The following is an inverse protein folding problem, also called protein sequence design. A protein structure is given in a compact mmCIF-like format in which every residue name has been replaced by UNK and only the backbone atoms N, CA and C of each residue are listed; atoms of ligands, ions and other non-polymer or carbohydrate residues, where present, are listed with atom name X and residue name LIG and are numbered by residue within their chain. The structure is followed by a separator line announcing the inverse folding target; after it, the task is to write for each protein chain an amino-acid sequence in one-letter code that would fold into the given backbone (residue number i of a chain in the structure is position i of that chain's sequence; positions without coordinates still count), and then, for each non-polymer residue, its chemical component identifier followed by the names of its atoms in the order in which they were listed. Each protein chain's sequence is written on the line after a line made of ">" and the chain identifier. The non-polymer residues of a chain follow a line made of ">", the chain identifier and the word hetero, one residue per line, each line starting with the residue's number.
data_IF_192912874571
#
_entry.id   IF_192912874571
#
_cell.length_a   1.000
_cell.length_b   1.000
_cell.length_c   1.000
_cell.angle_alpha   90.00
_cell.angle_beta   90.00
_cell.angle_gamma   90.00
#
_symmetry.space_group_name_H-M   'P 1'
#
loop_
_entity.id
_entity.type
_entity.pdbx_description
1 polymer ?
#
# COMPACT_ATOMS: atom_id res chain seq x y z
N UNK A 1 15.63 -25.25 -4.73
CA UNK A 1 13.96 -24.97 -4.99
C UNK A 1 13.62 -24.69 -6.67
N UNK A 2 13.00 -25.59 -7.72
CA UNK A 2 12.56 -24.44 -8.93
C UNK A 2 11.80 -23.12 -8.45
N UNK A 3 11.49 -22.60 -9.50
CA UNK A 3 11.21 -21.24 -9.64
C UNK A 3 9.57 -21.69 -9.45
N UNK A 4 8.31 -22.61 -10.03
CA UNK A 4 8.05 -23.11 -9.96
C UNK A 4 7.06 -23.11 -8.41
N UNK A 5 8.16 -24.21 -7.47
CA UNK A 5 8.13 -25.01 -6.31
C UNK A 5 7.70 -23.49 -5.61
N UNK A 6 9.25 -22.74 -5.64
CA UNK A 6 8.74 -21.44 -4.79
C UNK A 6 7.78 -20.40 -4.91
N UNK A 7 6.94 -20.30 -6.23
CA UNK A 7 5.70 -19.67 -6.39
C UNK A 7 4.79 -20.23 -5.90
N UNK A 8 4.32 -22.00 -5.87
CA UNK A 8 3.55 -22.25 -5.25
C UNK A 8 3.38 -22.14 -3.71
N UNK A 9 4.52 -21.84 -3.46
CA UNK A 9 4.42 -21.98 -1.58
C UNK A 9 4.00 -20.75 -1.24
N UNK A 10 4.83 -19.70 -2.30
CA UNK A 10 4.25 -18.02 -1.65
C UNK A 10 2.64 -18.02 -1.95
N UNK A 11 2.36 -18.47 -2.95
CA UNK A 11 0.88 -18.19 -3.00
C UNK A 11 -0.34 -19.23 -1.92
N UNK A 12 0.40 -20.36 -1.34
CA UNK A 12 0.13 -20.91 -0.32
C UNK A 12 -0.06 -20.31 0.80
N UNK A 13 1.51 -19.59 1.12
CA UNK A 13 1.23 -18.54 2.60
C UNK A 13 0.38 -17.74 1.98
N UNK A 14 0.15 -16.86 0.99
CA UNK A 14 -0.19 -15.80 0.79
C UNK A 14 -2.04 -15.68 0.87
N UNK A 15 -2.56 -17.42 0.65
CA UNK A 15 -3.54 -17.51 0.58
C UNK A 15 -3.75 -18.25 1.86
N UNK A 16 -3.34 -18.92 2.86
CA UNK A 16 -3.20 -19.33 4.39
C UNK A 16 -3.09 -17.61 5.14
N UNK A 17 -2.83 -16.55 4.94
CA UNK A 17 -2.90 -15.57 5.55
C UNK A 17 -3.92 -14.47 5.23
N UNK A 18 -4.77 -14.78 4.09
CA UNK A 18 -5.94 -14.21 3.85
C UNK A 18 -6.01 -12.75 2.96
N UNK A 19 -4.20 -12.81 2.15
CA UNK A 19 -3.57 -11.82 1.18
C UNK A 19 -3.99 -11.87 0.26
N UNK A 20 -4.32 -13.02 -0.25
CA UNK A 20 -4.67 -13.81 -1.85
C UNK A 20 -5.90 -14.26 -1.57
N UNK A 21 -6.64 -14.40 -2.34
CA UNK A 21 -7.78 -15.04 -3.01
C UNK A 21 -8.12 -15.60 -4.06
N UNK A 22 -8.27 -16.86 -4.08
CA UNK A 22 -8.72 -18.38 -4.75
C UNK A 22 -9.76 -18.14 -5.46
N UNK A 23 -10.21 -18.20 -6.97
CA UNK A 23 -11.29 -18.13 -7.94
C UNK A 23 -11.38 -18.44 -8.77
N UNK A 24 -12.56 -18.15 -9.96
CA UNK A 24 -12.48 -18.29 -11.31
C UNK A 24 -13.18 -17.21 -11.93
N UNK A 25 -12.89 -16.49 -13.23
CA UNK A 25 -13.36 -16.02 -14.12
C UNK A 25 -14.16 -16.76 -15.31
N UNK A 26 -15.63 -16.12 -15.03
CA UNK A 26 -16.73 -16.79 -15.48
C UNK A 26 -18.00 -15.68 -16.04
N UNK A 27 -17.74 -16.38 -17.48
CA UNK A 27 -18.88 -15.40 -18.25
C UNK A 27 -20.37 -15.75 -18.18
N UNK A 28 -21.35 -15.30 -18.06
CA UNK A 28 -22.53 -14.67 -17.74
C UNK A 28 -23.28 -15.09 -19.25
N UNK A 29 -24.04 -16.35 -19.09
CA UNK A 29 -24.89 -16.75 -20.53
C UNK A 29 -25.73 -16.09 -21.22
N UNK A 30 -26.12 -15.31 -20.43
CA UNK A 30 -27.15 -14.16 -20.77
C UNK A 30 -26.85 -13.27 -21.20
N UNK A 31 -25.89 -12.01 -20.13
CA UNK A 31 -25.67 -10.54 -20.32
C UNK A 31 -24.13 -10.67 -20.59
N UNK A 32 -23.13 -12.06 -20.81
CA UNK A 32 -22.21 -11.94 -21.10
C UNK A 32 -20.65 -11.09 -20.55
N UNK A 33 -21.37 -10.97 -19.27
CA UNK A 33 -20.26 -9.89 -18.19
C UNK A 33 -19.38 -11.14 -17.59
N UNK A 34 -18.20 -10.52 -17.84
CA UNK A 34 -17.43 -11.73 -17.52
C UNK A 34 -16.62 -11.37 -16.19
N UNK A 35 -17.05 -12.20 -15.14
CA UNK A 35 -16.20 -11.78 -13.91
C UNK A 35 -15.60 -12.67 -13.15
N UNK A 36 -15.04 -12.46 -11.71
CA UNK A 36 -14.49 -12.82 -10.97
C UNK A 36 -15.42 -13.69 -9.84
N UNK A 37 -15.45 -14.84 -9.55
CA UNK A 37 -16.01 -15.12 -8.27
C UNK A 37 -15.17 -16.17 -7.35
N UNK A 38 -15.01 -15.59 -5.99
CA UNK A 38 -14.69 -16.35 -5.06
C UNK A 38 -14.60 -17.71 -4.87
N UNK A 39 -13.76 -18.58 -4.54
CA UNK A 39 -13.92 -19.89 -4.00
C UNK A 39 -14.96 -20.05 -3.12
N UNK A 40 -14.91 -19.36 -1.85
CA UNK A 40 -15.95 -19.12 -1.16
C UNK A 40 -17.09 -18.83 -1.75
N UNK A 41 -17.67 -18.27 -2.68
CA UNK A 41 -19.02 -18.51 -2.68
C UNK A 41 -19.38 -18.96 -4.02
N UNK A 42 -18.35 -20.15 -4.30
CA UNK A 42 -18.52 -20.56 -5.91
C UNK A 42 -19.38 -22.10 -5.14
N UNK A 43 -20.18 -22.93 -5.68
CA UNK A 43 -20.84 -24.02 -5.48
C UNK A 43 -21.08 -24.92 -7.00
N UNK A 44 -22.04 -26.08 -7.30
CA UNK A 44 -21.92 -26.30 -8.46
C UNK A 44 -23.03 -25.09 -9.78
N UNK A 45 -23.26 -23.84 -8.81
CA UNK A 45 -23.72 -22.64 -9.83
C UNK A 45 -23.32 -21.46 -9.18
N UNK A 46 -23.59 -20.81 -10.36
CA UNK A 46 -22.95 -18.95 -9.83
C UNK A 46 -23.98 -17.94 -10.25
N UNK A 47 -24.26 -17.03 -9.62
CA UNK A 47 -25.34 -16.07 -9.62
C UNK A 47 -24.12 -14.99 -10.15
N UNK A 48 -24.66 -14.48 -11.73
CA UNK A 48 -24.01 -13.57 -12.37
C UNK A 48 -24.17 -11.92 -11.80
N UNK A 49 -23.10 -11.53 -11.31
CA UNK A 49 -22.80 -9.96 -10.64
C UNK A 49 -23.52 -8.68 -11.29
N UNK A 50 -24.16 -8.75 -12.60
CA UNK A 50 -24.89 -8.13 -12.98
C UNK A 50 -26.16 -8.45 -13.17
N UNK A 51 -26.52 -9.02 -13.98
CA UNK A 51 -27.87 -9.47 -14.20
C UNK A 51 -28.57 -10.26 -13.05
N UNK A 52 -27.93 -10.74 -12.16
CA UNK A 52 -28.38 -12.02 -10.62
C UNK A 52 -28.74 -13.38 -11.46
N UNK A 53 -28.61 -13.74 -12.93
CA UNK A 53 -28.82 -15.40 -13.49
C UNK A 53 -28.10 -16.24 -12.87
N UNK A 54 -28.83 -17.05 -12.15
CA UNK A 54 -28.25 -18.24 -11.85
C UNK A 54 -28.26 -19.09 -12.52
N UNK A 55 -26.96 -19.72 -12.87
CA UNK A 55 -26.39 -20.61 -13.81
C UNK A 55 -25.37 -21.63 -13.42
N UNK A 56 -25.58 -22.78 -14.26
CA UNK A 56 -24.62 -23.77 -13.91
C UNK A 56 -23.31 -23.74 -15.09
N UNK A 57 -22.12 -24.11 -13.69
CA UNK A 57 -21.03 -23.81 -14.75
C UNK A 57 -20.73 -24.88 -15.64
N UNK A 58 -20.24 -24.29 -16.54
CA UNK A 58 -20.32 -25.38 -18.33
C UNK A 58 -18.75 -24.80 -18.97
N UNK A 59 -18.62 -25.43 -19.57
CA UNK A 59 -17.39 -25.22 -21.10
C UNK A 59 -17.80 -23.66 -21.29
N UNK A 60 -18.89 -23.46 -21.97
CA UNK A 60 -19.35 -21.87 -22.29
C UNK A 60 -19.37 -20.72 -21.35
N UNK A 61 -19.25 -21.13 -19.86
CA UNK A 61 -18.86 -20.02 -19.11
C UNK A 61 -17.30 -19.71 -19.17
N UNK A 62 -16.18 -20.85 -19.15
CA UNK A 62 -14.79 -19.85 -19.25
C UNK A 62 -13.93 -19.61 -20.02
N UNK A 63 -13.40 -18.36 -19.58
CA UNK A 63 -12.27 -17.76 -20.38
C UNK A 63 -11.52 -18.25 -21.15
N UNK A 64 -10.80 -19.62 -20.67
CA UNK A 64 -9.61 -20.24 -21.05
C UNK A 64 -10.28 -21.81 -21.41
N UNK A 65 -10.49 -22.49 -22.78
CA UNK A 65 -11.60 -23.06 -23.43
C UNK A 65 -11.36 -24.75 -23.19
N UNK A 66 -10.16 -25.27 -22.40
CA UNK A 66 -10.64 -26.63 -21.88
C UNK A 66 -10.95 -27.16 -20.47
N UNK A 67 -10.40 -26.20 -19.58
CA UNK A 67 -10.71 -26.58 -18.35
C UNK A 67 -11.00 -24.78 -17.48
N UNK A 68 -11.36 -24.56 -16.13
CA UNK A 68 -11.77 -23.09 -15.47
C UNK A 68 -9.91 -22.95 -14.75
N UNK A 69 -9.43 -21.91 -15.09
CA UNK A 69 -8.02 -21.78 -15.14
C UNK A 69 -8.09 -20.88 -13.16
N UNK A 70 -7.55 -21.53 -12.31
CA UNK A 70 -7.44 -20.72 -11.12
C UNK A 70 -6.98 -19.21 -11.17
N UNK A 71 -7.49 -18.01 -10.76
CA UNK A 71 -7.49 -17.15 -10.72
C UNK A 71 -7.55 -16.48 -9.68
N UNK A 72 -6.33 -15.63 -9.18
CA UNK A 72 -5.63 -14.98 -7.77
C UNK A 72 -6.44 -13.56 -7.88
N UNK A 73 -6.91 -12.81 -6.70
CA UNK A 73 -6.86 -11.75 -6.46
C UNK A 73 -6.35 -11.12 -5.37
N UNK A 74 -5.55 -10.05 -5.17
CA UNK A 74 -5.59 -9.29 -3.78
C UNK A 74 -7.02 -9.39 -2.87
N UNK A 75 -6.96 -9.47 -1.80
CA UNK A 75 -7.88 -9.43 -0.71
C UNK A 75 -7.95 -7.80 -0.92
N UNK A 76 -9.22 -7.04 -0.61
CA UNK A 76 -9.39 -5.56 -1.38
C UNK A 76 -8.85 -4.45 -0.55
N UNK A 77 -8.73 -4.65 1.24
CA UNK A 77 -7.73 -4.54 1.70
C UNK A 77 -6.17 -3.81 1.35
N UNK A 78 -6.12 -4.94 0.85
CA UNK A 78 -4.41 -4.87 0.54
C UNK A 78 -4.43 -4.32 -0.74
N UNK A 79 -5.34 -4.98 -1.90
CA UNK A 79 -5.25 -4.02 -3.11
C UNK A 79 -5.51 -2.72 -3.39
N UNK A 80 -6.36 -2.05 -2.49
CA UNK A 80 -6.27 -0.27 -2.11
C UNK A 80 -4.69 0.05 -1.45
N UNK A 81 -4.69 -0.67 -0.43
CA UNK A 81 -2.86 -0.40 0.11
C UNK A 81 -2.17 -0.22 -0.96
N UNK A 82 -2.00 -1.19 -1.70
CA UNK A 82 -1.19 -0.82 -2.49
C UNK A 82 -1.73 -0.09 -3.88
N UNK A 83 -2.29 0.14 -4.10
CA UNK A 83 -2.65 0.82 -5.01
C UNK A 83 -2.81 2.22 -4.83
N UNK A 84 -3.14 2.84 -3.45
CA UNK A 84 -2.61 4.04 -3.36
C UNK A 84 -1.67 3.86 -2.56
N UNK A 85 -0.57 3.53 -3.17
CA UNK A 85 0.98 4.21 -2.48
C UNK A 85 1.42 3.63 -0.50
N UNK A 86 -0.04 3.12 0.08
CA UNK A 86 0.06 3.17 1.58
C UNK A 86 0.88 2.23 1.84
N UNK A 87 1.38 1.06 1.16
CA UNK A 87 2.45 0.17 1.65
C UNK A 87 4.06 0.53 1.85
N UNK A 88 3.94 1.76 1.19
CA UNK A 88 5.59 2.40 1.72
C UNK A 88 5.20 2.94 2.98
N UNK A 89 4.58 3.61 3.92
CA UNK A 89 4.19 4.34 4.65
C UNK A 89 4.09 3.13 5.89
N UNK A 90 3.46 1.94 5.81
CA UNK A 90 3.81 1.00 6.35
C UNK A 90 5.20 0.25 6.68
N UNK A 91 6.10 0.59 5.64
CA UNK A 91 7.53 0.17 5.32
C UNK A 91 8.13 0.91 6.42
N UNK A 92 8.05 2.32 5.94
CA UNK A 92 8.34 3.30 7.09
C UNK A 92 8.36 3.16 8.33
N UNK A 93 6.69 3.61 9.02
CA UNK A 93 6.61 3.43 10.03
C UNK A 93 7.13 1.53 11.12
N UNK A 94 7.06 0.70 9.94
CA UNK A 94 7.43 -0.35 10.76
C UNK A 94 9.31 -0.04 10.53
N UNK A 95 10.23 0.35 10.18
CA UNK A 95 11.25 0.63 10.44
C UNK A 95 11.77 1.84 11.39
N UNK A 96 11.00 2.49 11.93
CA UNK A 96 11.07 3.73 12.79
C UNK A 96 10.55 2.73 13.99
N UNK A 97 9.60 1.90 13.70
CA UNK A 97 9.45 1.31 15.00
C UNK A 97 10.57 0.23 15.55
N UNK A 98 10.84 -0.40 14.44
CA UNK A 98 12.13 -1.74 14.71
C UNK A 98 12.93 -0.93 15.52
N UNK A 99 13.31 0.56 15.29
CA UNK A 99 14.60 1.19 15.67
C UNK A 99 14.29 1.67 17.01
N UNK A 100 13.49 1.62 17.77
CA UNK A 100 12.19 2.31 18.57
C UNK A 100 12.40 1.29 19.98
N UNK A 101 13.26 1.94 20.79
CA UNK A 101 13.60 1.30 22.21
C UNK A 101 12.73 0.91 22.92
N UNK A 102 11.49 1.69 23.65
CA UNK A 102 11.14 1.57 24.57
C UNK A 102 9.04 2.04 24.23
N UNK A 103 8.65 2.83 23.28
CA UNK A 103 7.67 3.17 23.08
C UNK A 103 7.30 3.69 21.36
N UNK A 104 6.03 3.67 20.81
CA UNK A 104 6.05 3.38 19.23
C UNK A 104 4.73 3.59 19.61
N UNK A 105 3.93 4.83 18.65
CA UNK A 105 2.55 5.28 18.68
C UNK A 105 2.49 6.02 17.61
N UNK A 106 1.94 5.88 16.48
CA UNK A 106 1.59 6.04 14.93
C UNK A 106 0.36 6.54 14.77
N UNK A 107 -0.05 7.17 13.57
CA UNK A 107 -1.33 7.15 13.30
C UNK A 107 -0.89 7.33 11.54
N UNK A 108 -1.24 6.96 10.54
CA UNK A 108 -0.92 6.52 9.29
C UNK A 108 -1.59 7.96 8.67
N UNK A 109 -1.24 8.12 7.66
CA UNK A 109 -2.06 9.19 6.57
C UNK A 109 -3.08 10.16 7.41
N UNK A 110 -2.56 10.66 8.57
CA UNK A 110 -3.06 12.06 9.59
C UNK A 110 -3.66 13.09 8.47
N UNK A 111 -4.93 12.87 8.92
CA UNK A 111 -4.99 14.65 8.09
C UNK A 111 -5.12 15.96 9.56
N UNK A 112 -4.09 16.90 9.15
CA UNK A 112 -4.14 17.73 9.96
C UNK A 112 -4.80 19.13 9.58
N UNK A 113 -5.73 19.60 10.49
CA UNK A 113 -6.82 20.37 10.68
C UNK A 113 -6.09 21.47 11.20
N UNK A 114 -5.92 22.64 10.31
CA UNK A 114 -5.28 23.86 11.01
C UNK A 114 -6.34 24.99 10.79
N UNK A 115 -6.76 25.71 11.63
CA UNK A 115 -7.78 26.72 11.41
C UNK A 115 -7.67 27.91 10.14
N UNK A 116 -8.17 28.09 9.61
CA UNK A 116 -7.74 28.65 8.44
C UNK A 116 -6.97 27.93 7.54
N UNK A 117 -6.75 26.98 6.95
CA UNK A 117 -6.01 26.26 6.21
C UNK A 117 -6.62 25.10 5.98
N UNK A 118 -6.29 24.96 4.61
CA UNK A 118 -6.94 23.64 4.23
C UNK A 118 -6.17 22.31 4.34
N UNK A 119 -6.85 21.10 4.96
CA UNK A 119 -6.76 19.52 5.34
C UNK A 119 -5.26 20.02 4.99
N UNK A 120 -3.98 19.59 5.57
CA UNK A 120 -3.10 18.88 5.12
C UNK A 120 -2.62 17.48 5.52
N UNK A 121 -2.69 16.52 4.31
CA UNK A 121 -2.30 15.23 4.78
C UNK A 121 -1.29 14.86 5.06
N UNK A 122 -0.60 14.10 6.02
CA UNK A 122 0.55 13.72 6.42
C UNK A 122 0.53 12.22 6.77
N UNK A 123 1.74 11.54 5.75
CA UNK A 123 1.99 9.79 5.28
C UNK A 123 2.07 9.41 6.34
N UNK A 124 3.32 9.87 7.10
CA UNK A 124 4.11 9.67 8.30
C UNK A 124 3.42 10.60 9.50
N UNK A 125 2.78 10.27 10.59
CA UNK A 125 2.71 10.52 11.81
C UNK A 125 2.81 9.87 12.84
N UNK A 126 4.32 9.59 13.59
CA UNK A 126 4.28 8.50 14.90
C UNK A 126 4.96 9.43 15.69
N UNK A 127 4.86 9.01 17.45
CA UNK A 127 6.02 9.18 18.00
C UNK A 127 6.84 8.29 18.64
N UNK A 128 7.81 8.36 18.88
CA UNK A 128 8.58 7.08 19.53
C UNK A 128 10.16 7.81 20.06
N UNK A 129 10.25 6.90 21.20
CA UNK A 129 10.94 7.00 22.38
C UNK A 129 10.88 8.66 22.35
N UNK A 130 9.10 9.75 22.79
CA UNK A 130 9.01 10.92 22.95
C UNK A 130 9.64 12.16 21.81
N UNK A 131 9.57 11.31 20.69
CA UNK A 131 10.32 12.42 19.50
C UNK A 131 9.20 12.48 18.43
N UNK A 132 8.27 13.58 17.95
CA UNK A 132 7.60 13.82 17.31
C UNK A 132 8.18 13.66 16.12
N UNK A 133 7.93 12.30 15.05
CA UNK A 133 7.98 12.26 13.78
C UNK A 133 6.92 12.28 12.81
N UNK A 134 6.90 13.44 11.65
CA UNK A 134 6.45 13.39 10.70
C UNK A 134 6.71 13.83 9.26
N UNK A 135 6.27 13.11 8.32
CA UNK A 135 6.91 12.80 7.37
C UNK A 135 6.23 12.46 5.16
N UNK A 136 6.73 12.08 4.65
CA UNK A 136 6.05 12.26 3.63
C UNK A 136 6.79 11.41 2.65
N UNK A 137 5.62 10.12 2.26
CA UNK A 137 5.99 9.16 1.24
C UNK A 137 5.92 8.98 -0.16
N UNK A 138 6.61 8.69 -1.05
CA UNK A 138 6.60 8.93 -2.77
C UNK A 138 7.20 8.03 -3.30
N UNK A 139 6.50 6.60 -4.55
CA UNK A 139 6.86 5.80 -5.04
C UNK A 139 7.35 6.78 -6.04
N UNK A 140 7.31 7.91 -6.44
CA UNK A 140 7.68 8.63 -7.48
C UNK A 140 9.74 9.16 -6.68
N UNK A 141 10.16 10.12 -7.45
CA UNK A 141 11.23 10.71 -7.00
C UNK A 141 10.92 11.41 -6.55
N UNK A 142 11.50 11.98 -5.36
CA UNK A 142 11.31 12.96 -4.20
C UNK A 142 11.70 14.01 -4.57
N UNK A 143 10.84 15.22 -4.53
CA UNK A 143 11.42 16.60 -5.41
C UNK A 143 11.15 18.03 -3.82
N UNK A 144 11.83 18.76 -4.41
CA UNK A 144 12.42 20.43 -3.43
C UNK A 144 10.82 21.01 -3.08
N UNK A 145 9.73 20.77 -3.55
CA UNK A 145 8.32 21.14 -3.31
C UNK A 145 7.25 20.20 -2.22
N UNK A 146 7.97 18.98 -2.43
CA UNK A 146 7.79 17.89 -0.99
C UNK A 146 7.93 18.66 0.49
N UNK A 147 9.39 19.06 0.65
CA UNK A 147 9.65 19.89 1.80
C UNK A 147 8.95 20.88 1.96
N UNK A 148 9.33 21.72 1.19
CA UNK A 148 8.17 23.49 1.01
C UNK A 148 7.05 22.78 1.81
N UNK A 149 6.28 22.08 2.37
CA UNK A 149 4.96 21.39 2.49
C UNK A 149 5.08 21.62 4.09
N UNK A 150 6.65 20.71 4.67
CA UNK A 150 6.91 20.61 6.08
C UNK A 150 7.62 21.68 6.37
N UNK A 151 8.36 22.77 5.63
CA UNK A 151 8.87 23.83 5.93
C UNK A 151 7.51 25.13 6.53
N UNK A 152 6.57 24.92 5.64
CA UNK A 152 5.14 25.68 6.32
C UNK A 152 4.83 25.33 7.46
N UNK A 153 4.25 24.02 7.11
CA UNK A 153 3.84 23.10 8.84
C UNK A 153 4.82 23.68 9.69
N UNK A 154 5.74 23.77 9.72
CA UNK A 154 7.35 23.75 11.13
C UNK A 154 6.50 25.61 11.42
N UNK A 155 6.04 26.07 10.63
CA UNK A 155 6.00 27.44 11.02
C UNK A 155 4.46 27.89 11.84
N UNK A 156 3.49 26.46 11.54
CA UNK A 156 2.19 27.22 11.99
C UNK A 156 2.17 26.05 13.04
N UNK A 157 2.72 25.55 13.18
CA UNK A 157 2.91 24.44 14.60
C UNK A 157 3.91 24.76 15.72
N UNK A 158 2.85 25.25 16.93
CA UNK A 158 3.48 25.87 18.35
C UNK A 158 4.85 24.89 18.83
N UNK A 159 4.84 23.30 18.42
CA UNK A 159 5.69 22.35 18.83
C UNK A 159 6.44 21.97 17.25
N UNK A 160 7.72 22.40 16.95
CA UNK A 160 8.26 21.60 15.75
C UNK A 160 8.60 20.12 15.91
N UNK A 161 8.34 19.23 15.00
CA UNK A 161 8.08 17.96 14.79
C UNK A 161 10.09 17.79 15.15
N UNK A 162 10.47 16.74 16.12
CA UNK A 162 11.59 15.95 15.97
C UNK A 162 12.74 16.40 14.90
N UNK A 163 12.16 15.27 14.24
CA UNK A 163 12.34 14.66 12.86
C UNK A 163 11.33 14.22 11.95
N UNK A 164 12.04 14.71 10.48
CA UNK A 164 11.08 14.99 9.35
C UNK A 164 11.48 13.88 8.44
N UNK A 165 10.57 13.27 8.16
CA UNK A 165 11.25 11.86 7.30
C UNK A 165 10.89 11.88 5.71
N UNK A 166 11.50 12.01 4.87
CA UNK A 166 11.03 11.72 3.33
C UNK A 166 11.15 10.50 2.63
N UNK A 167 10.72 9.86 2.23
CA UNK A 167 10.91 8.23 1.94
C UNK A 167 10.52 8.14 0.87
N UNK A 168 11.14 6.74 0.32
CA UNK A 168 10.85 6.63 -1.48
C UNK A 168 10.99 5.11 -1.77
N UNK A 169 9.82 4.83 -2.50
CA UNK A 169 10.63 3.52 -3.25
C UNK A 169 11.67 3.76 -4.49
N UNK A 170 12.51 4.66 -4.81
CA UNK A 170 12.97 5.03 -5.44
C UNK A 170 14.60 4.68 -5.02
N UNK A 171 15.73 4.50 -5.97
CA UNK A 171 17.29 3.73 -5.00
C UNK A 171 17.92 4.87 -4.35
N UNK A 172 17.65 6.16 -4.82
CA UNK A 172 18.50 7.16 -4.88
C UNK A 172 17.58 8.61 -4.28
N UNK A 173 17.69 9.41 -4.64
CA UNK A 173 17.16 11.09 -4.38
C UNK A 173 18.17 11.59 -5.06
N UNK A 174 17.49 13.20 -5.55
CA UNK A 174 18.73 13.73 -6.81
C UNK A 174 19.79 14.74 -6.00
N UNK A 175 20.83 15.35 -5.77
CA UNK A 175 21.67 16.46 -5.64
C UNK A 175 20.66 17.80 -4.87
N UNK A 176 19.54 17.92 -5.73
CA UNK A 176 19.34 18.80 -5.40
C UNK A 176 17.94 18.88 -4.23
N UNK A 177 17.43 17.65 -4.37
CA UNK A 177 16.81 17.41 -3.05
C UNK A 177 17.30 17.08 -2.19
N UNK A 178 18.62 16.83 -2.04
CA UNK A 178 19.42 16.53 -0.51
C UNK A 178 19.99 17.84 -0.50
N UNK A 179 20.35 18.85 -1.28
CA UNK A 179 20.93 19.77 -0.79
C UNK A 179 19.48 20.86 0.44
N UNK A 180 18.42 20.66 -0.37
CA UNK A 180 17.21 21.34 0.00
C UNK A 180 16.98 20.55 1.74
N UNK A 181 17.12 19.40 1.57
CA UNK A 181 17.22 18.81 3.23
C UNK A 181 18.11 19.22 3.94
N UNK A 182 19.26 18.99 3.41
CA UNK A 182 20.35 19.54 4.22
C UNK A 182 20.20 21.39 4.89
N UNK A 183 19.03 21.53 4.82
CA UNK A 183 18.51 23.00 5.05
C UNK A 183 17.50 23.07 6.06
N UNK A 184 17.05 21.46 5.93
CA UNK A 184 15.70 21.34 6.92
C UNK A 184 16.34 21.01 8.33
N UNK A 185 15.56 21.46 9.45
CA UNK A 185 16.09 21.20 10.77
C UNK A 185 15.45 19.41 10.53
N UNK A 186 16.48 18.45 11.04
CA UNK A 186 15.77 17.38 11.17
C UNK A 186 15.58 16.48 10.20
N UNK A 187 15.58 17.01 9.02
CA UNK A 187 15.44 16.15 7.83
C UNK A 187 16.04 15.16 7.90
N UNK A 188 15.54 13.96 7.55
CA UNK A 188 16.01 12.73 6.99
C UNK A 188 15.24 12.15 6.02
N UNK A 189 15.62 11.02 4.94
CA UNK A 189 15.79 10.54 3.94
C UNK A 189 15.76 8.94 4.17
N UNK A 190 15.04 8.06 3.72
CA UNK A 190 15.03 6.91 3.62
C UNK A 190 14.15 6.51 2.10
N UNK A 191 15.09 5.88 1.48
CA UNK A 191 15.18 4.89 0.04
C UNK A 191 14.79 3.69 0.29
N UNK A 192 15.04 3.23 -1.37
CA UNK A 192 14.48 1.42 -1.03
C UNK A 192 15.47 0.78 -0.78
N UNK A 193 16.75 0.84 -0.31
CA UNK A 193 17.98 0.13 0.21
C UNK A 193 18.05 0.43 1.73
N UNK A 194 16.70 1.52 1.86
CA UNK A 194 16.96 1.70 3.98
C UNK A 194 15.78 0.67 4.62
N UNK A 195 14.43 0.71 3.06
CA UNK A 195 13.45 0.26 3.64
C UNK A 195 13.02 -1.20 3.26
N UNK A 196 13.63 -1.55 2.32
CA UNK A 196 13.11 -3.03 1.92
C UNK A 196 14.70 -3.70 2.18
N UNK A 197 14.54 -5.08 2.21
CA UNK A 197 15.30 -6.20 2.76
C UNK A 197 15.64 -7.02 1.30
N UNK A 198 16.69 -6.60 0.96
CA UNK A 198 17.56 -7.77 -0.98
C UNK A 198 17.11 -8.97 -0.22
#
# INVERSE_FOLDING_TARGET
>A
MNNKDRAADLIDDLVGRDILERGLILQCERCRLSSWYSLEVLTTLFQCNRCGLTQQFRRSHWKSPFEPHWYYRLAETVYQCFSHNSHLTIQVLHRLQAASEHAFHFAPELDLEIPGEQPKEIDIACVADGKIIIGECKTEPLRPSHITKYEQLAHTLNRKPDRLVFATSQPAVSEDFESHLGNLRGGEVMTFGDLFDD
#
